data_IF_968000944860
#
_entry.id   IF_968000944860
#
_cell.length_a   1.000
_cell.length_b   1.000
_cell.length_c   1.000
_cell.angle_alpha   90.00
_cell.angle_beta   90.00
_cell.angle_gamma   90.00
#
_symmetry.space_group_name_H-M   'P 1'
#
loop_
_entity.id
_entity.type
_entity.pdbx_description
1 polymer ?
#
# COMPACT_ATOMS: atom_id res chain seq x y z
N UNK A 1 4.08 13.97 -28.67
CA UNK A 1 5.13 12.59 -27.84
C UNK A 1 5.60 12.89 -26.74
N UNK A 2 5.70 12.63 -25.43
CA UNK A 2 5.85 13.22 -24.02
C UNK A 2 7.39 12.34 -24.16
N UNK A 3 7.72 12.50 -23.28
CA UNK A 3 9.42 12.21 -22.87
C UNK A 3 9.42 12.04 -21.41
N UNK A 4 9.73 10.39 -20.16
CA UNK A 4 9.48 10.42 -19.23
C UNK A 4 10.49 9.44 -18.76
N UNK A 5 11.18 9.64 -17.35
CA UNK A 5 12.09 8.75 -16.53
C UNK A 5 11.48 7.16 -16.98
N UNK A 6 12.80 6.46 -17.19
CA UNK A 6 11.59 4.64 -17.09
C UNK A 6 11.91 4.10 -16.07
N UNK A 7 10.14 3.79 -16.04
CA UNK A 7 10.13 2.80 -14.31
C UNK A 7 10.33 1.79 -14.59
N UNK A 8 11.45 1.04 -14.18
CA UNK A 8 11.96 -0.23 -14.81
C UNK A 8 10.78 -1.84 -14.13
N UNK A 9 10.16 -1.57 -13.22
CA UNK A 9 9.71 -2.27 -12.06
C UNK A 9 7.87 -2.38 -12.86
N UNK A 10 8.06 -1.25 -13.81
CA UNK A 10 6.52 -0.93 -14.55
C UNK A 10 5.71 -0.63 -13.53
N UNK A 11 3.81 -0.52 -13.59
CA UNK A 11 3.49 -0.20 -12.70
C UNK A 11 2.74 -1.56 -11.66
N UNK A 12 2.26 -0.91 -10.42
CA UNK A 12 1.44 -1.30 -9.57
C UNK A 12 0.87 -2.09 -9.92
N UNK A 13 0.03 -2.69 -11.13
CA UNK A 13 -0.91 -3.34 -11.80
C UNK A 13 -0.23 -4.95 -12.06
N UNK A 14 0.64 -4.04 -12.84
CA UNK A 14 1.94 -5.27 -12.88
C UNK A 14 2.38 -6.26 -11.80
N UNK A 15 2.47 -5.62 -10.96
CA UNK A 15 3.26 -6.36 -9.89
C UNK A 15 2.13 -7.05 -8.99
N UNK A 16 0.75 -6.90 -9.06
CA UNK A 16 -0.20 -7.29 -8.23
C UNK A 16 -0.68 -8.60 -9.15
N UNK A 17 -1.20 -8.20 -10.50
CA UNK A 17 -1.81 -9.39 -10.97
C UNK A 17 -0.95 -10.27 -12.24
N UNK A 18 0.06 -9.63 -12.83
CA UNK A 18 0.52 -10.82 -13.88
C UNK A 18 1.52 -11.92 -13.16
N UNK A 19 1.34 -13.17 -13.89
CA UNK A 19 1.96 -14.38 -13.34
C UNK A 19 3.53 -14.45 -13.98
N UNK A 20 4.29 -14.30 -12.77
CA UNK A 20 5.42 -14.39 -12.79
C UNK A 20 6.08 -13.43 -12.34
N UNK A 21 6.07 -12.34 -11.78
CA UNK A 21 6.78 -11.08 -10.97
C UNK A 21 6.99 -11.85 -9.85
N UNK A 22 7.93 -11.19 -9.17
CA UNK A 22 8.36 -10.61 -7.93
C UNK A 22 7.23 -10.61 -7.01
N UNK A 23 6.55 -11.50 -5.86
CA UNK A 23 5.82 -11.10 -4.60
C UNK A 23 5.75 -9.67 -3.83
N UNK A 24 5.65 -8.91 -3.76
CA UNK A 24 5.06 -7.31 -3.04
C UNK A 24 5.42 -8.11 -1.84
N UNK A 25 6.32 -7.91 -1.03
CA UNK A 25 5.96 -8.04 0.24
C UNK A 25 5.32 -7.17 0.90
N UNK A 26 4.64 -6.81 2.24
CA UNK A 26 3.99 -6.14 3.38
C UNK A 26 5.01 -5.08 3.51
N UNK A 27 5.96 -4.56 3.35
CA UNK A 27 6.85 -3.34 3.50
C UNK A 27 6.58 -2.72 2.03
N UNK A 28 7.06 -3.50 1.53
CA UNK A 28 6.69 -2.85 -0.19
C UNK A 28 5.19 -2.15 -0.07
N UNK A 29 4.53 -2.65 0.12
CA UNK A 29 3.05 -2.12 -0.06
C UNK A 29 2.69 -1.44 0.74
N UNK A 30 3.16 -1.40 1.85
CA UNK A 30 2.90 0.06 3.12
C UNK A 30 4.06 1.27 2.64
N UNK A 31 5.14 1.10 1.58
CA UNK A 31 6.24 2.58 1.27
C UNK A 31 4.93 2.33 0.07
N UNK A 32 4.51 1.92 -0.63
CA UNK A 32 3.72 2.37 -2.41
C UNK A 32 2.83 2.84 -1.55
N UNK A 33 2.05 2.58 -0.70
CA UNK A 33 0.74 3.27 0.07
C UNK A 33 1.09 4.55 0.37
N UNK A 34 2.15 4.61 1.04
CA UNK A 34 2.63 6.16 1.90
C UNK A 34 2.90 7.16 0.16
N UNK A 35 4.25 6.13 -0.36
CA UNK A 35 4.37 7.22 -1.93
C UNK A 35 3.12 7.67 -2.58
N UNK A 36 2.41 6.83 -2.86
CA UNK A 36 1.29 7.28 -3.79
C UNK A 36 0.82 8.29 -2.95
N UNK A 37 0.49 8.23 -1.15
CA UNK A 37 -0.65 9.11 -0.69
C UNK A 37 0.01 10.54 -0.65
N UNK A 38 1.49 10.75 -0.69
CA UNK A 38 2.34 11.90 -0.47
C UNK A 38 2.06 12.09 -2.31
N UNK A 39 1.94 11.94 -3.07
CA UNK A 39 2.33 11.92 -4.45
C UNK A 39 0.60 12.52 -4.50
N UNK A 40 -0.87 12.14 -4.26
CA UNK A 40 -1.94 13.14 -4.28
C UNK A 40 -1.75 14.32 -3.06
N UNK A 41 -1.43 13.90 -2.07
CA UNK A 41 -1.19 15.24 -0.98
C UNK A 41 -0.92 16.38 -1.65
N UNK A 42 0.69 15.95 -2.03
CA UNK A 42 1.01 17.13 -2.97
C UNK A 42 0.35 17.94 -4.22
N UNK A 43 -0.25 16.88 -4.80
CA UNK A 43 -1.44 17.58 -6.14
C UNK A 43 -2.50 18.11 -5.52
N UNK A 44 -3.10 17.70 -4.01
CA UNK A 44 -4.32 18.31 -3.78
C UNK A 44 -3.98 19.61 -2.52
N UNK A 45 -2.69 19.51 -1.97
CA UNK A 45 -2.08 20.86 -1.18
C UNK A 45 -1.20 21.30 -1.07
N UNK A 46 -0.14 20.70 -2.12
CA UNK A 46 1.04 21.49 -2.16
C UNK A 46 1.19 22.19 -3.53
N UNK A 47 0.38 21.85 -4.96
CA UNK A 47 -0.25 22.19 -5.77
C UNK A 47 -0.48 23.84 -5.92
N UNK A 48 -0.48 24.94 -6.78
CA UNK A 48 -0.69 26.10 -6.85
C UNK A 48 -1.45 26.52 -8.01
N UNK A 49 -2.25 26.45 -8.85
CA UNK A 49 -3.53 25.68 -7.87
C UNK A 49 -3.66 24.10 -7.95
N UNK A 50 -4.04 24.07 -6.80
CA UNK A 50 -4.75 22.28 -6.48
C UNK A 50 -4.80 21.64 -7.80
N UNK A 51 -4.32 20.32 -7.88
CA UNK A 51 -4.59 19.79 -9.13
C UNK A 51 -5.86 18.31 -8.27
N UNK A 52 -6.52 18.17 -9.52
CA UNK A 52 -7.33 16.59 -9.03
C UNK A 52 -6.90 15.82 -9.91
N UNK A 53 -6.25 14.26 -10.10
CA UNK A 53 -5.73 13.36 -11.16
C UNK A 53 -6.88 12.81 -11.59
N UNK A 54 -8.19 12.27 -11.42
CA UNK A 54 -8.99 11.86 -11.80
C UNK A 54 -9.24 10.35 -12.27
N UNK A 55 -8.15 10.02 -12.97
CA UNK A 55 -7.63 9.14 -13.49
C UNK A 55 -6.71 8.15 -12.48
N UNK A 56 -6.93 7.78 -10.97
CA UNK A 56 -6.12 7.36 -10.05
C UNK A 56 -6.13 5.98 -10.30
N UNK A 57 -5.08 4.95 -10.51
CA UNK A 57 -5.32 3.41 -10.76
C UNK A 57 -3.96 2.83 -10.61
N UNK A 58 -3.94 1.61 -10.13
CA UNK A 58 -2.54 0.72 -9.82
C UNK A 58 -2.04 0.81 -11.30
N UNK A 59 -2.55 0.87 -12.45
CA UNK A 59 -1.47 0.90 -13.64
C UNK A 59 -1.26 2.29 -13.82
N UNK A 60 -1.70 3.52 -13.29
CA UNK A 60 -1.12 4.53 -13.39
C UNK A 60 -0.10 4.88 -12.33
N UNK A 61 0.10 3.99 -11.07
CA UNK A 61 1.38 4.05 -10.36
C UNK A 61 2.22 3.23 -10.85
N UNK A 62 3.32 3.89 -11.08
CA UNK A 62 4.86 3.26 -11.38
C UNK A 62 5.94 3.19 -10.18
N UNK A 63 6.59 1.92 -10.70
CA UNK A 63 7.51 1.73 -9.72
C UNK A 63 8.87 1.94 -10.50
N UNK A 64 10.17 2.63 -9.79
CA UNK A 64 11.65 2.78 -10.29
C UNK A 64 12.14 1.90 -9.82
N UNK A 65 13.32 1.72 -10.00
CA UNK A 65 14.18 0.59 -9.46
C UNK A 65 14.82 0.54 -8.28
N UNK A 66 14.47 1.51 -7.42
CA UNK A 66 14.00 0.91 -6.08
C UNK A 66 13.28 1.07 -5.39
N UNK A 67 12.17 0.24 -6.43
CA UNK A 67 10.59 0.20 -6.01
C UNK A 67 9.90 1.64 -4.85
N UNK A 68 10.49 2.76 -5.45
CA UNK A 68 10.08 4.13 -5.48
C UNK A 68 8.47 4.35 -6.55
N UNK A 69 7.50 4.09 -5.77
CA UNK A 69 6.44 4.60 -6.45
C UNK A 69 6.26 5.94 -6.87
N UNK A 70 5.43 6.20 -8.14
CA UNK A 70 5.06 7.57 -8.56
C UNK A 70 3.99 7.56 -9.24
N UNK A 71 3.01 8.61 -9.01
CA UNK A 71 2.04 8.75 -9.28
C UNK A 71 1.98 9.33 -10.90
N UNK A 72 1.65 8.86 -12.12
CA UNK A 72 1.40 8.77 -13.31
C UNK A 72 0.26 9.42 -14.08
N UNK A 73 0.43 9.57 -15.43
CA UNK A 73 -0.75 9.82 -16.55
C UNK A 73 -1.11 10.79 -15.85
N UNK A 74 -1.20 12.32 -15.92
CA UNK A 74 -1.58 13.67 -15.71
C UNK A 74 -3.13 13.73 -16.87
N UNK A 75 -3.47 12.84 -17.96
CA UNK A 75 -4.24 13.25 -19.37
C UNK A 75 -5.36 13.87 -18.65
N UNK A 76 -5.80 13.26 -17.62
CA UNK A 76 -7.42 13.62 -17.37
C UNK A 76 -7.79 14.50 -16.16
N UNK A 77 -6.22 15.49 -15.65
CA UNK A 77 -6.21 15.97 -14.40
C UNK A 77 -6.48 17.42 -14.71
N UNK A 78 -7.18 17.78 -13.66
CA UNK A 78 -7.64 19.40 -13.70
C UNK A 78 -7.53 20.01 -12.18
N UNK A 79 -7.48 21.38 -12.44
CA UNK A 79 -7.33 22.05 -11.20
C UNK A 79 -8.56 22.25 -10.65
N UNK A 80 -8.75 22.49 -9.45
CA UNK A 80 -9.98 22.73 -8.95
C UNK A 80 -10.68 22.99 -8.85
N UNK A 81 -10.46 24.38 -9.12
CA UNK A 81 -11.06 25.93 -9.88
C UNK A 81 -12.03 25.16 -11.02
N UNK A 82 -11.51 24.48 -11.96
CA UNK A 82 -11.89 24.15 -13.16
C UNK A 82 -13.32 23.84 -13.08
N UNK A 83 -14.22 24.40 -14.14
CA UNK A 83 -15.73 24.01 -14.04
C UNK A 83 -16.01 23.37 -15.01
N UNK A 84 -16.26 21.83 -14.13
CA UNK A 84 -16.57 20.46 -14.52
C UNK A 84 -17.64 20.08 -15.30
N UNK A 85 -18.70 21.16 -15.22
CA UNK A 85 -19.64 20.76 -16.09
C UNK A 85 -19.97 20.20 -17.40
N UNK A 86 -18.96 20.43 -18.05
CA UNK A 86 -18.80 20.83 -19.50
C UNK A 86 -17.56 19.15 -19.83
N UNK A 87 -16.69 18.42 -19.37
CA UNK A 87 -16.23 17.67 -18.78
C UNK A 87 -16.02 16.26 -19.62
N UNK A 88 -17.77 15.86 -18.66
CA UNK A 88 -18.23 14.66 -19.12
C UNK A 88 -17.39 14.10 -18.11
N UNK A 89 -18.25 12.55 -17.97
CA UNK A 89 -17.44 11.80 -17.31
C UNK A 89 -16.46 10.85 -17.53
N UNK A 90 -15.04 10.98 -17.13
CA UNK A 90 -14.02 10.43 -17.44
C UNK A 90 -13.15 10.08 -16.35
N UNK A 91 -12.53 8.63 -16.57
CA UNK A 91 -11.63 8.02 -15.30
C UNK A 91 -12.09 6.37 -15.78
N UNK A 92 -11.52 5.50 -15.17
CA UNK A 92 -11.48 4.20 -15.46
C UNK A 92 -12.56 3.68 -14.31
N UNK A 93 -13.18 2.56 -14.91
CA UNK A 93 -14.37 1.81 -14.32
C UNK A 93 -13.65 0.59 -13.00
N UNK A 94 -14.65 0.52 -11.90
CA UNK A 94 -13.77 0.18 -10.41
C UNK A 94 -13.24 1.07 -9.94
N UNK A 95 -12.59 2.12 -10.31
CA UNK A 95 -11.85 3.31 -9.18
C UNK A 95 -12.40 4.42 -9.00
N UNK A 96 -13.68 4.92 -10.21
CA UNK A 96 -14.27 6.32 -10.37
C UNK A 96 -15.31 6.09 -9.01
N UNK A 97 -15.46 7.63 -8.36
CA UNK A 97 -16.28 8.20 -7.62
C UNK A 97 -17.61 7.82 -7.69
N UNK A 98 -18.65 6.79 -6.86
CA UNK A 98 -20.03 6.47 -7.18
C UNK A 98 -20.74 8.02 -6.94
N UNK A 99 -19.86 9.27 -6.53
CA UNK A 99 -20.73 10.51 -6.11
C UNK A 99 -20.31 11.50 -7.42
N UNK A 100 -18.92 11.01 -8.02
CA UNK A 100 -18.64 11.91 -9.11
C UNK A 100 -19.49 11.39 -10.54
N UNK A 101 -19.50 9.32 -10.41
CA UNK A 101 -20.60 9.04 -11.63
C UNK A 101 -21.96 9.66 -11.68
N UNK A 102 -22.38 9.90 -10.49
CA UNK A 102 -24.21 10.26 -10.43
C UNK A 102 -24.03 12.09 -10.41
N UNK A 103 -23.05 12.49 -9.96
CA UNK A 103 -23.23 14.52 -10.04
C UNK A 103 -22.65 14.78 -11.51
N UNK A 104 -21.86 14.12 -12.04
CA UNK A 104 -20.76 14.68 -12.91
C UNK A 104 -19.52 15.57 -12.71
N UNK A 105 -19.65 16.19 -11.14
CA UNK A 105 -18.66 16.37 -10.40
C UNK A 105 -17.74 16.03 -9.91
N UNK A 106 -16.38 15.76 -10.24
CA UNK A 106 -15.10 15.69 -9.59
C UNK A 106 -14.80 16.17 -8.77
N UNK A 107 -14.01 16.14 -7.91
CA UNK A 107 -13.59 16.89 -6.36
C UNK A 107 -11.94 16.18 -6.11
N UNK A 108 -10.95 16.79 -5.19
CA UNK A 108 -10.25 15.89 -4.35
C UNK A 108 -10.75 14.88 -3.74
N UNK A 109 -12.10 14.71 -3.17
CA UNK A 109 -12.80 13.34 -2.23
C UNK A 109 -12.57 12.47 -3.73
N UNK A 110 -13.01 12.58 -4.81
CA UNK A 110 -12.69 11.50 -5.69
C UNK A 110 -11.71 11.08 -5.92
N UNK A 111 -10.65 11.56 -5.69
CA UNK A 111 -9.17 10.67 -5.81
C UNK A 111 -8.95 10.15 -4.77
N UNK A 112 -9.66 10.74 -3.46
CA UNK A 112 -9.59 9.92 -2.29
C UNK A 112 -10.41 8.38 -1.95
N UNK A 113 -11.73 8.32 -3.22
CA UNK A 113 -12.30 7.61 -3.14
C UNK A 113 -11.49 6.61 -3.83
N UNK A 114 -10.75 6.86 -5.27
CA UNK A 114 -9.95 6.26 -6.09
C UNK A 114 -8.49 5.41 -5.32
N UNK A 115 -7.69 6.03 -4.33
CA UNK A 115 -7.31 6.05 -3.03
C UNK A 115 -7.58 4.73 -2.50
N UNK A 116 -8.75 4.80 -1.91
CA UNK A 116 -9.54 4.04 -1.41
C UNK A 116 -9.49 2.40 -1.98
N UNK A 117 -9.80 2.37 -3.31
CA UNK A 117 -9.73 1.41 -3.97
C UNK A 117 -8.56 0.79 -4.35
N UNK A 118 -7.19 1.60 -4.41
CA UNK A 118 -5.90 1.01 -4.69
C UNK A 118 -5.16 0.81 -3.27
N UNK A 119 -5.40 1.04 -2.02
CA UNK A 119 -5.15 0.48 -0.70
C UNK A 119 -5.68 -0.67 -0.60
N UNK A 120 -7.19 -0.96 -1.20
CA UNK A 120 -7.61 -2.15 -1.26
C UNK A 120 -7.08 -3.15 -1.84
N UNK A 121 -6.61 -3.16 -3.50
CA UNK A 121 -5.59 -3.53 -4.16
C UNK A 121 -4.58 -4.13 -3.90
N UNK A 122 -3.80 -3.30 -3.02
CA UNK A 122 -3.01 -3.84 -2.23
C UNK A 122 -3.01 -4.41 -1.00
N UNK A 123 -3.91 -4.47 -0.50
CA UNK A 123 -4.20 -5.27 0.63
C UNK A 123 -4.56 -6.98 -0.18
N UNK A 124 -5.09 -7.14 -0.73
CA UNK A 124 -6.43 -8.17 -1.51
C UNK A 124 -5.36 -8.89 -2.68
N UNK A 125 -4.99 -7.63 -3.09
CA UNK A 125 -4.29 -8.14 -4.83
C UNK A 125 -5.63 -8.77 -6.07
N UNK A 126 -6.58 -8.70 -5.49
CA UNK A 126 -8.01 -8.07 -6.37
C UNK A 126 -8.35 -6.98 -7.41
N UNK A 127 -8.30 -7.48 -8.51
CA UNK A 127 -8.95 -6.05 -9.18
C UNK A 127 -10.27 -5.89 -9.49
N UNK A 128 -10.05 -4.58 -9.46
CA UNK A 128 -11.55 -3.95 -8.76
C UNK A 128 -12.58 -4.33 -9.68
N UNK A 129 -11.87 -4.56 -11.07
CA UNK A 129 -13.49 -5.58 -11.66
C UNK A 129 -13.45 -6.70 -11.53
N UNK A 130 -13.11 -7.08 -10.73
CA UNK A 130 -13.11 -8.72 -10.30
C UNK A 130 -13.99 -9.08 -8.90
N UNK A 131 -15.50 -7.86 -8.67
CA UNK A 131 -16.20 -7.72 -7.32
C UNK A 131 -15.28 -7.30 -6.20
N UNK A 132 -14.38 -6.46 -6.35
CA UNK A 132 -13.17 -6.20 -4.86
C UNK A 132 -14.37 -5.35 -4.23
N UNK A 133 -14.95 -4.46 -4.54
CA UNK A 133 -16.16 -3.37 -3.73
C UNK A 133 -16.48 -4.53 -3.12
N UNK A 134 -17.34 -5.41 -3.48
CA UNK A 134 -18.32 -6.69 -2.70
C UNK A 134 -17.74 -7.52 -1.74
N UNK A 135 -16.24 -7.77 -2.20
CA UNK A 135 -15.44 -8.10 -0.58
C UNK A 135 -14.75 -7.39 0.04
N UNK A 136 -14.67 -6.26 -0.31
CA UNK A 136 -14.49 -5.07 0.98
C UNK A 136 -16.16 -4.81 1.89
N UNK A 137 -16.91 -4.94 1.01
CA UNK A 137 -18.09 -4.49 2.20
C UNK A 137 -18.42 -6.13 2.73
N UNK A 138 -18.37 -7.23 2.30
CA UNK A 138 -18.85 -8.29 2.80
C UNK A 138 -17.96 -8.24 4.57
N UNK A 139 -16.25 -8.10 3.81
CA UNK A 139 -15.01 -8.21 5.24
C UNK A 139 -15.54 -6.83 5.97
N UNK A 140 -16.45 -5.91 5.64
CA UNK A 140 -16.35 -4.79 6.39
C UNK A 140 -17.56 -5.31 7.44
N UNK A 141 -18.32 -6.42 7.40
CA UNK A 141 -19.73 -6.54 8.30
C UNK A 141 -18.42 -7.90 9.72
N UNK A 142 -17.33 -7.95 9.98
CA UNK A 142 -17.14 -8.18 10.81
C UNK A 142 -15.58 -7.88 11.26
N UNK A 143 -15.77 -7.86 12.71
CA UNK A 143 -14.32 -7.13 12.95
C UNK A 143 -13.22 -7.70 12.30
N UNK A 144 -13.03 -9.01 12.08
CA UNK A 144 -11.99 -9.94 11.26
C UNK A 144 -12.10 -10.62 10.03
N UNK A 145 -13.25 -9.55 9.19
CA UNK A 145 -13.55 -10.05 7.41
C UNK A 145 -12.53 -9.79 6.71
N UNK A 146 -11.64 -8.90 7.30
CA UNK A 146 -10.62 -8.54 6.46
C UNK A 146 -9.50 -9.38 6.16
N UNK A 147 -9.22 -10.12 7.31
CA UNK A 147 -8.30 -10.77 7.36
C UNK A 147 -8.43 -12.37 5.61
N UNK A 148 -10.05 -12.21 5.98
CA UNK A 148 -10.53 -13.41 4.62
C UNK A 148 -10.21 -12.96 3.21
N UNK A 149 -9.80 -11.66 3.05
CA UNK A 149 -10.04 -11.01 1.87
C UNK A 149 -8.43 -10.49 1.63
N UNK A 150 -7.51 -11.11 3.03
CA UNK A 150 -6.09 -10.46 2.50
C UNK A 150 -5.20 -11.58 1.61
N UNK A 151 -4.33 -10.87 0.40
CA UNK A 151 -3.86 -11.86 -0.49
C UNK A 151 -3.31 -12.78 0.38
N UNK A 152 -3.26 -14.13 -0.26
CA UNK A 152 -2.75 -15.38 0.24
C UNK A 152 -1.15 -15.82 -0.14
N UNK A 153 -0.78 -14.63 -0.67
CA UNK A 153 0.79 -14.44 -0.91
C UNK A 153 1.11 -14.00 0.32
N UNK A 154 0.62 -13.02 1.13
CA UNK A 154 0.84 -12.15 2.58
C UNK A 154 0.41 -13.09 3.79
N UNK A 155 -0.11 -14.10 3.48
CA UNK A 155 -0.60 -15.29 4.94
C UNK A 155 0.11 -15.72 5.48
N UNK A 156 0.95 -14.98 6.86
CA UNK A 156 1.80 -15.59 7.91
C UNK A 156 3.22 -14.40 7.36
N UNK A 157 3.64 -13.64 7.06
CA UNK A 157 4.36 -12.31 6.17
C UNK A 157 4.22 -11.14 6.65
N UNK A 158 2.49 -11.16 7.26
CA UNK A 158 2.58 -9.68 7.73
C UNK A 158 1.78 -9.82 8.98
N UNK A 159 1.70 -8.30 9.65
CA UNK A 159 0.83 -8.43 10.58
C UNK A 159 -0.35 -7.72 10.28
N UNK A 160 -1.16 -8.77 11.43
CA UNK A 160 -2.84 -8.53 10.93
C UNK A 160 -3.44 -7.12 11.60
N UNK A 161 -2.90 -7.20 12.55
CA UNK A 161 -3.42 -5.56 12.78
C UNK A 161 -2.90 -4.30 12.26
N UNK A 162 -1.44 -4.89 11.49
CA UNK A 162 -1.28 -3.61 10.65
C UNK A 162 -2.38 -3.51 9.43
N UNK A 163 -2.73 -4.42 8.89
CA UNK A 163 -3.85 -4.60 8.10
C UNK A 163 -5.06 -4.30 7.96
N UNK A 164 -5.47 -4.43 9.14
CA UNK A 164 -6.79 -3.99 9.73
C UNK A 164 -6.65 -2.63 9.74
N UNK A 165 -5.55 -1.74 9.61
CA UNK A 165 -5.77 -0.55 10.23
C UNK A 165 -5.18 0.32 8.94
N UNK A 166 -4.77 -0.50 8.30
CA UNK A 166 -4.59 0.06 6.93
C UNK A 166 -6.12 0.07 5.78
N UNK A 167 -6.49 -1.40 6.08
CA UNK A 167 -8.09 -1.68 5.83
C UNK A 167 -9.10 -0.44 6.36
N UNK A 168 -9.17 -0.18 7.19
CA UNK A 168 -9.63 0.81 8.39
C UNK A 168 -9.35 2.22 7.10
N UNK A 169 -8.52 2.91 7.24
CA UNK A 169 -7.93 3.39 6.15
C UNK A 169 -8.51 3.56 5.31
N UNK A 170 -8.74 2.72 4.39
CA UNK A 170 -9.10 2.54 2.74
C UNK A 170 -10.56 2.25 2.97
N UNK A 171 -11.14 1.87 4.11
CA UNK A 171 -12.54 1.88 4.66
C UNK A 171 -13.44 3.64 4.34
N UNK A 172 -12.18 4.50 5.17
CA UNK A 172 -12.91 5.55 5.54
C UNK A 172 -13.00 6.16 4.51
N UNK A 173 -11.80 6.72 3.04
CA UNK A 173 -12.01 6.53 1.61
C UNK A 173 -13.03 6.35 0.74
N UNK A 174 -13.42 4.97 0.79
CA UNK A 174 -14.67 4.31 0.58
C UNK A 174 -16.11 5.08 0.78
N UNK A 175 -16.00 5.91 1.72
CA UNK A 175 -17.38 6.11 2.18
C UNK A 175 -18.27 6.81 0.95
N UNK A 176 -19.37 6.25 1.12
CA UNK A 176 -20.16 7.25 -0.02
C UNK A 176 -20.63 8.28 0.05
N UNK A 177 -20.74 9.05 0.81
CA UNK A 177 -20.49 10.21 1.36
C UNK A 177 -19.52 11.09 0.94
N UNK A 178 -18.93 12.16 0.09
CA UNK A 178 -17.64 12.66 -0.19
C UNK A 178 -16.90 13.40 1.31
N UNK A 179 -17.84 14.13 1.41
CA UNK A 179 -17.99 14.87 3.14
C UNK A 179 -17.80 14.24 4.19
N UNK A 180 -17.55 12.77 4.24
CA UNK A 180 -17.23 11.50 5.45
C UNK A 180 -15.54 11.56 5.16
N UNK A 181 -15.34 11.06 3.62
CA UNK A 181 -13.97 10.79 3.35
C UNK A 181 -13.08 11.48 4.61
N UNK A 182 -11.70 11.00 4.70
CA UNK A 182 -11.14 11.88 5.12
C UNK A 182 -10.36 12.80 4.10
N UNK A 183 -9.64 13.76 5.04
CA UNK A 183 -8.09 14.84 4.22
C UNK A 183 -7.22 13.55 4.07
N UNK A 184 -7.06 14.28 2.65
CA UNK A 184 -5.57 13.70 2.45
C UNK A 184 -4.35 13.94 3.25
N UNK A 185 -4.11 14.63 3.42
CA UNK A 185 -3.15 14.78 5.33
C UNK A 185 -3.50 13.85 6.26
N UNK A 186 -5.22 13.53 6.31
CA UNK A 186 -5.33 12.72 7.36
C UNK A 186 -4.90 10.96 7.25
N UNK A 187 -5.21 11.02 5.66
CA UNK A 187 -4.80 9.29 4.91
C UNK A 187 -3.47 9.45 5.34
N UNK A 188 -2.25 10.33 5.28
CA UNK A 188 -0.56 10.85 4.71
C UNK A 188 -0.27 10.06 6.17
N UNK A 189 -0.68 10.98 7.54
CA UNK A 189 -0.78 11.28 8.51
C UNK A 189 -1.07 9.31 9.29
N UNK A 190 -2.12 8.57 8.85
CA UNK A 190 -2.82 7.55 9.42
C UNK A 190 -1.80 6.22 8.95
N UNK A 191 -1.36 6.58 7.24
CA UNK A 191 -0.35 4.99 6.78
C UNK A 191 0.84 5.45 7.21
N UNK A 192 1.59 6.99 7.34
CA UNK A 192 2.84 7.05 8.17
C UNK A 192 3.07 6.57 9.58
N UNK A 193 2.00 6.97 9.80
CA UNK A 193 1.82 6.08 11.60
C UNK A 193 2.08 4.15 11.37
N UNK A 194 0.91 3.70 10.46
CA UNK A 194 1.49 2.04 10.55
C UNK A 194 2.76 2.09 9.79
N UNK A 195 3.35 2.11 8.80
CA UNK A 195 4.84 2.20 8.11
C UNK A 195 5.68 2.89 9.73
N UNK A 196 5.63 3.67 10.33
CA UNK A 196 6.75 3.77 11.42
C UNK A 196 6.89 2.53 12.51
N UNK A 197 5.27 2.33 12.66
CA UNK A 197 5.40 1.14 13.88
C UNK A 197 6.45 -0.52 13.17
N UNK A 198 5.68 -0.27 11.98
CA UNK A 198 6.08 -1.57 10.74
C UNK A 198 7.75 -1.49 11.49
N UNK A 199 8.44 -0.19 10.89
CA UNK A 199 10.12 -0.49 11.25
C UNK A 199 10.08 -0.58 12.29
N UNK A 200 9.72 -0.21 13.32
CA UNK A 200 10.37 -0.12 14.97
C UNK A 200 10.13 -1.70 15.43
N UNK A 201 9.24 -2.61 14.95
CA UNK A 201 9.04 -3.59 15.04
C UNK A 201 9.71 -4.79 14.34
N UNK A 202 10.59 -4.32 13.22
CA UNK A 202 10.99 -4.79 11.98
C UNK A 202 12.98 -5.12 12.85
N UNK A 203 13.13 -3.31 13.70
CA UNK A 203 14.28 -3.19 13.85
C UNK A 203 14.41 -4.13 15.42
N UNK A 204 13.57 -4.10 16.11
CA UNK A 204 13.52 -5.05 17.38
C UNK A 204 13.36 -6.61 17.28
N UNK A 205 12.82 -6.90 16.05
CA UNK A 205 12.89 -8.25 15.62
C UNK A 205 14.48 -8.32 15.44
N UNK A 206 14.88 -7.53 14.44
CA UNK A 206 16.41 -7.86 13.81
C UNK A 206 17.35 -7.69 15.21
N UNK A 207 17.10 -6.89 15.98
CA UNK A 207 18.00 -6.86 17.21
C UNK A 207 18.14 -8.19 18.29
N UNK A 208 16.94 -8.77 18.56
CA UNK A 208 16.61 -10.14 19.18
C UNK A 208 17.20 -11.57 18.75
N UNK A 209 17.32 -11.23 16.98
CA UNK A 209 17.84 -12.28 16.46
C UNK A 209 19.00 -12.21 16.28
N UNK A 210 19.90 -10.85 16.43
CA UNK A 210 21.00 -10.98 16.48
C UNK A 210 21.74 -11.43 18.34
N UNK A 211 21.16 -10.95 18.98
CA UNK A 211 21.54 -11.56 20.35
C UNK A 211 21.31 -13.00 20.37
N UNK A 212 19.78 -13.85 19.86
CA UNK A 212 19.96 -15.34 19.43
C UNK A 212 21.40 -15.61 19.24
N UNK A 213 21.44 -15.12 18.40
CA UNK A 213 22.56 -16.09 16.89
C UNK A 213 24.27 -15.34 17.99
N UNK A 214 24.65 -14.57 18.50
CA UNK A 214 25.25 -14.29 19.40
C UNK A 214 25.85 -15.55 20.74
N UNK A 215 24.17 -15.65 21.38
CA UNK A 215 23.94 -16.52 22.07
C UNK A 215 24.30 -18.19 21.57
N UNK A 216 23.64 -18.39 20.49
CA UNK A 216 23.85 -19.79 20.19
C UNK A 216 25.20 -19.64 19.62
N UNK A 217 26.10 -19.07 18.81
CA UNK A 217 27.39 -19.47 18.60
C UNK A 217 28.35 -19.46 20.01
N UNK A 218 27.92 -18.93 21.20
CA UNK A 218 28.76 -19.03 22.67
C UNK A 218 28.19 -20.33 22.60
N UNK A 219 27.30 -20.85 22.51
CA UNK A 219 26.76 -22.25 23.27
C UNK A 219 28.05 -23.33 22.07
N UNK A 220 27.98 -22.89 20.90
CA UNK A 220 28.49 -23.72 20.60
C UNK A 220 30.04 -23.87 20.46
N UNK A 221 30.62 -22.62 20.77
CA UNK A 221 32.24 -22.46 21.49
C UNK A 221 32.36 -23.09 22.62
N UNK A 222 31.74 -23.70 23.41
CA UNK A 222 31.65 -23.95 24.30
C UNK A 222 31.52 -25.59 24.16
N UNK A 223 30.48 -26.09 23.36
CA UNK A 223 30.29 -27.50 22.86
C UNK A 223 31.37 -27.70 22.51
N UNK A 224 32.49 -27.32 21.68
CA UNK A 224 33.56 -27.60 20.84
C UNK A 224 34.56 -27.79 22.18
N UNK A 225 34.87 -26.83 22.97
CA UNK A 225 36.23 -26.72 24.58
C UNK A 225 35.32 -28.16 24.86
N UNK A 226 34.48 -28.54 25.34
CA UNK A 226 34.01 -29.63 26.03
C UNK A 226 34.33 -30.83 25.24
N UNK A 227 34.09 -30.68 23.87
CA UNK A 227 34.31 -32.25 23.36
C UNK A 227 35.77 -32.13 23.12
N UNK A 228 36.47 -30.99 23.39
CA UNK A 228 38.34 -31.38 23.27
C UNK A 228 38.63 -31.80 24.59
N UNK A 229 37.95 -30.96 25.62
CA UNK A 229 38.36 -31.87 27.22
C UNK A 229 38.17 -33.21 26.97
N UNK A 230 36.71 -33.87 26.98
CA UNK A 230 36.95 -35.24 27.10
C UNK A 230 37.40 -36.13 26.06
N UNK A 231 37.72 -35.53 25.10
CA UNK A 231 39.36 -36.66 23.92
C UNK A 231 40.28 -36.63 24.87
N UNK A 232 40.76 -35.50 25.45
CA UNK A 232 42.20 -35.45 25.80
C UNK A 232 41.77 -36.26 27.81
N UNK A 233 41.68 -36.60 28.35
CA UNK A 233 40.95 -37.12 29.46
C UNK A 233 40.54 -39.00 29.19
N UNK A 234 40.59 -39.06 27.11
CA UNK A 234 39.89 -40.64 26.98
C UNK A 234 42.30 -41.47 26.71
N UNK A 235 42.83 -40.12 26.45
CA UNK A 235 44.53 -40.63 26.06
C UNK A 235 45.37 -40.92 27.23
N UNK A 236 44.99 -41.25 28.26
CA UNK A 236 45.49 -41.51 29.76
C UNK A 236 45.39 -42.76 29.94
#
# INVERSE_FOLDING_TARGET
>A
MLIYEYMSNGSLASLLYDEGRAVLSWDERLQIALDVTHGIEYLHEGAVPPIIHRDLKSANILLDKSMMAKVADFGLSREEAFDGRNSGLKGTYGYMDPDYISSNKFTKKSDIYSLGIILFELITAIHPQQNLIEYVNLAGMSSNGVDEILDNKLVGECNLEEVRLLAGVAHLCLHKTPRRRPSIGDVSLAISKIKQQHLRKENTMSFSIRNITDVVRRIDHQQVELSSMLTMKVRI
#
